data_IF_970888007881
#
_entry.id   IF_970888007881
#
_cell.length_a   1.000
_cell.length_b   1.000
_cell.length_c   1.000
_cell.angle_alpha   90.00
_cell.angle_beta   90.00
_cell.angle_gamma   90.00
#
_symmetry.space_group_name_H-M   'P 1'
#
loop_
_entity.id
_entity.type
_entity.pdbx_description
1 polymer ?
#
# COMPACT_ATOMS: atom_id res chain seq x y z
N UNK A 1 -6.75 7.04 -11.22
CA UNK A 1 -6.19 6.40 -10.24
C UNK A 1 -6.63 5.29 -10.61
N UNK A 2 -5.27 3.88 -10.63
CA UNK A 2 -5.38 2.89 -10.67
C UNK A 2 -4.85 2.44 -9.07
N UNK A 3 -4.84 1.71 -8.11
CA UNK A 3 -4.12 1.19 -7.26
C UNK A 3 -3.10 0.20 -7.55
N UNK A 4 -1.76 0.61 -7.22
CA UNK A 4 -0.44 -0.57 -7.46
C UNK A 4 -0.36 -1.37 -6.60
N UNK A 5 -0.52 -1.48 -5.24
CA UNK A 5 -0.08 -1.56 -3.99
C UNK A 5 0.16 -2.94 -4.32
N UNK A 6 -1.26 -3.81 -4.56
CA UNK A 6 -1.02 -5.19 -4.65
C UNK A 6 -0.70 -5.40 -5.44
N UNK A 7 -0.09 -5.01 -6.85
CA UNK A 7 1.27 -5.56 -7.36
C UNK A 7 2.82 -4.82 -6.96
N UNK A 8 2.56 -4.51 -6.17
CA UNK A 8 4.15 -3.82 -5.67
C UNK A 8 4.42 -5.03 -4.05
N UNK A 9 3.24 -5.59 -3.53
CA UNK A 9 3.13 -5.65 -2.54
C UNK A 9 3.53 -8.00 -2.93
N UNK A 10 3.11 -8.31 -4.28
CA UNK A 10 3.02 -9.19 -4.76
C UNK A 10 4.38 -9.85 -5.14
N UNK A 11 4.91 -8.39 -5.78
CA UNK A 11 6.77 -8.76 -6.28
C UNK A 11 7.80 -8.45 -5.41
N UNK A 12 7.38 -7.88 -3.83
CA UNK A 12 7.92 -8.35 -2.70
C UNK A 12 7.70 -9.42 -1.93
N UNK A 13 6.57 -10.59 -2.41
CA UNK A 13 6.41 -11.75 -1.84
C UNK A 13 5.88 -11.77 -0.21
N UNK A 14 4.91 -10.43 0.16
CA UNK A 14 4.26 -10.13 1.42
C UNK A 14 2.87 -10.30 1.18
N UNK A 15 2.28 -10.58 2.49
CA UNK A 15 1.03 -11.21 2.64
C UNK A 15 0.42 -9.44 3.35
N UNK A 16 -0.82 -9.56 3.17
CA UNK A 16 -1.46 -8.52 3.40
C UNK A 16 -1.54 -8.14 4.65
N UNK A 17 -0.97 -8.68 6.25
CA UNK A 17 -0.67 -9.00 6.97
C UNK A 17 0.50 -8.50 7.68
N UNK A 18 1.79 -9.37 6.68
CA UNK A 18 3.28 -8.13 6.53
C UNK A 18 3.04 -7.03 6.43
N UNK A 19 2.51 -6.44 5.66
CA UNK A 19 2.77 -5.44 5.19
C UNK A 19 1.78 -4.27 6.23
N UNK A 20 0.80 -4.79 6.78
CA UNK A 20 0.28 -3.62 7.54
C UNK A 20 0.77 -4.03 9.03
N UNK A 21 1.97 -4.84 9.30
CA UNK A 21 2.41 -5.00 10.44
C UNK A 21 3.66 -3.69 10.33
N UNK A 22 4.18 -3.75 9.06
CA UNK A 22 5.22 -2.90 8.57
C UNK A 22 4.60 -1.46 8.66
N UNK A 23 3.76 -0.94 8.38
CA UNK A 23 3.22 -0.13 8.14
C UNK A 23 2.42 0.89 9.60
N UNK A 24 2.37 -0.35 10.66
CA UNK A 24 1.78 -0.05 11.68
C UNK A 24 -0.06 0.19 11.75
N UNK A 25 -0.07 -0.20 10.44
CA UNK A 25 -2.30 -0.07 10.05
C UNK A 25 -2.83 -1.51 10.94
N UNK A 26 -3.91 -1.61 10.40
CA UNK A 26 -4.74 -2.46 10.27
C UNK A 26 -4.62 -3.70 8.99
N UNK A 27 -4.74 -5.11 8.72
CA UNK A 27 -5.02 -5.87 7.51
C UNK A 27 -5.67 -5.01 6.66
N UNK A 28 -7.31 -4.82 7.65
CA UNK A 28 -8.45 -4.04 6.73
C UNK A 28 -8.16 -2.89 6.14
N UNK A 29 -6.83 -2.17 6.52
CA UNK A 29 -6.72 -0.96 6.09
C UNK A 29 -6.14 -1.23 4.64
N UNK A 30 -5.14 -2.02 4.76
CA UNK A 30 -4.14 -2.55 3.82
C UNK A 30 -5.23 -3.65 2.57
N UNK A 31 -5.94 -3.88 2.92
CA UNK A 31 -7.59 -4.15 1.76
C UNK A 31 -8.22 -3.26 1.81
N UNK A 32 -8.66 -2.74 2.39
CA UNK A 32 -9.31 -1.59 1.95
C UNK A 32 -8.81 -0.75 0.93
N UNK A 33 -7.76 -0.43 1.15
CA UNK A 33 -6.82 0.51 0.17
C UNK A 33 -6.90 -0.65 -1.06
N UNK A 34 -6.10 -1.54 -1.29
CA UNK A 34 -6.13 -2.62 -2.10
C UNK A 34 -7.49 -2.44 -3.02
N UNK A 35 -8.30 -2.70 -2.34
CA UNK A 35 -9.97 -2.54 -3.38
C UNK A 35 -10.21 -1.28 -3.23
N UNK A 36 -9.48 -0.28 -3.43
CA UNK A 36 -9.85 1.51 -3.58
C UNK A 36 -11.28 1.34 -2.93
N UNK A 37 -11.30 1.45 -1.36
CA UNK A 37 -12.43 1.54 -0.65
C UNK A 37 -12.15 2.18 0.73
N UNK A 38 -10.58 3.03 0.68
CA UNK A 38 -10.40 3.58 0.93
C UNK A 38 -8.82 4.42 0.81
N UNK A 39 -8.87 5.85 0.72
CA UNK A 39 -7.98 6.26 0.40
C UNK A 39 -6.90 6.60 1.16
N UNK A 40 -5.66 6.06 1.34
CA UNK A 40 -4.36 6.86 2.65
C UNK A 40 -4.48 7.70 2.99
N UNK A 41 -4.05 8.00 3.72
CA UNK A 41 -3.50 9.64 4.34
C UNK A 41 -2.23 9.74 3.36
N UNK A 42 -1.77 11.17 3.83
CA UNK A 42 -0.93 11.59 2.50
C UNK A 42 0.50 10.77 3.63
N UNK A 43 0.45 10.48 4.47
CA UNK A 43 1.50 9.94 5.26
C UNK A 43 2.13 8.86 5.12
N UNK A 44 0.65 8.06 4.92
CA UNK A 44 0.49 5.96 4.30
C UNK A 44 0.89 6.03 3.42
N UNK A 45 0.72 7.17 2.59
CA UNK A 45 1.13 7.09 0.73
C UNK A 45 2.50 7.02 0.73
N UNK A 46 2.97 8.07 1.45
CA UNK A 46 4.45 7.92 1.33
C UNK A 46 5.14 7.09 2.10
N UNK A 47 5.09 6.68 3.04
CA UNK A 47 5.12 5.61 3.53
C UNK A 47 5.30 3.90 2.86
N UNK A 48 3.96 4.20 2.19
CA UNK A 48 3.76 2.73 0.90
C UNK A 48 5.05 3.28 -0.32
N UNK A 49 5.36 4.22 -0.88
CA UNK A 49 6.16 4.69 -1.59
C UNK A 49 7.42 4.20 -1.11
N UNK A 50 7.81 4.54 -0.25
CA UNK A 50 9.30 4.35 0.66
C UNK A 50 9.61 3.31 0.68
N UNK A 51 8.01 2.19 1.18
CA UNK A 51 8.54 1.04 1.22
C UNK A 51 8.86 0.35 -0.31
N UNK A 52 7.80 0.46 -0.98
CA UNK A 52 8.07 0.14 -2.44
C UNK A 52 9.13 0.48 -3.45
N UNK A 53 9.69 0.86 -2.65
CA UNK A 53 10.86 1.78 -3.48
C UNK A 53 10.79 2.20 -4.95
N UNK A 54 9.39 3.77 -4.93
CA UNK A 54 8.69 4.19 -6.37
C UNK A 54 8.18 5.24 -4.92
N UNK A 55 7.18 5.88 -6.55
CA UNK A 55 7.04 7.07 -5.77
C UNK A 55 5.30 7.06 -5.41
N UNK A 56 4.46 7.86 -5.06
CA UNK A 56 3.33 7.65 -4.90
C UNK A 56 2.64 7.92 -6.37
N UNK A 57 2.97 8.59 -7.08
CA UNK A 57 2.41 8.81 -8.11
C UNK A 57 2.54 7.45 -8.85
N UNK A 58 3.55 7.09 -8.98
CA UNK A 58 3.75 5.78 -9.23
C UNK A 58 2.94 4.40 -8.75
N UNK A 59 2.33 4.13 -7.50
CA UNK A 59 1.34 3.61 -7.17
C UNK A 59 0.17 3.60 -7.19
N UNK A 60 -0.37 5.24 -7.33
CA UNK A 60 -1.82 5.54 -7.82
C UNK A 60 -2.28 5.95 -9.15
N UNK A 61 -1.41 5.69 -10.10
CA UNK A 61 -1.51 6.39 -11.70
C UNK A 61 -2.40 5.55 -12.40
#
# INVERSE_FOLDING_TARGET
>A
MKNRIREYRKQKRISQEALSKELKVSRQTINAIENNKYDPTLTLAFKLAKLFDTTVDELFS
#
